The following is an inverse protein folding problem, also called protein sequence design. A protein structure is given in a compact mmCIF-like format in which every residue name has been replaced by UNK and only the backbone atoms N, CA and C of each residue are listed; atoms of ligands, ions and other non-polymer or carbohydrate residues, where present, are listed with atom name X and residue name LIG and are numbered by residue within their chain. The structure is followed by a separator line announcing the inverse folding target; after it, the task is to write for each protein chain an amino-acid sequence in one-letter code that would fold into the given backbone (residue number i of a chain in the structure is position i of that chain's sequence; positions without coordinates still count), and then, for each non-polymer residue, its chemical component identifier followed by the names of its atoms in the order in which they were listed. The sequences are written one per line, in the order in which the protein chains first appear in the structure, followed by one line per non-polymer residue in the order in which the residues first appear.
data_IF_022813553182
#
_entry.id   IF_022813553182
#
_cell.length_a   1.000
_cell.length_b   1.000
_cell.length_c   1.000
_cell.angle_alpha   90.00
_cell.angle_beta   90.00
_cell.angle_gamma   90.00
#
_symmetry.space_group_name_H-M   'P 1'
#
loop_
_entity.id
_entity.type
_entity.pdbx_description
1 polymer ?
#
# COMPACT_ATOMS: atom_id res chain seq x y z
N UNK A 1 -34.25 15.17 -1.21
CA UNK A 1 -33.94 13.93 -1.51
C UNK A 1 -33.00 14.47 -2.47
N UNK A 2 -32.03 14.78 -2.44
CA UNK A 2 -31.03 14.64 -4.18
C UNK A 2 -30.52 13.09 -4.39
N UNK A 3 -31.76 12.79 -5.56
CA UNK A 3 -31.21 11.96 -6.05
C UNK A 3 -29.96 11.38 -6.34
N UNK A 4 -29.13 10.64 -5.90
CA UNK A 4 -27.97 9.87 -5.88
C UNK A 4 -27.52 9.43 -7.36
N UNK A 5 -27.43 10.49 -8.50
CA UNK A 5 -27.67 10.35 -9.81
C UNK A 5 -26.15 9.26 -10.18
N UNK A 6 -25.09 9.44 -9.49
CA UNK A 6 -23.88 8.10 -9.81
C UNK A 6 -24.36 6.74 -9.61
N UNK A 7 -25.46 6.63 -8.92
CA UNK A 7 -25.68 5.19 -8.03
C UNK A 7 -26.66 4.36 -9.71
N UNK A 8 -26.64 5.03 -10.90
CA UNK A 8 -27.28 4.88 -12.31
C UNK A 8 -26.08 4.16 -12.89
N UNK A 9 -24.86 4.74 -12.46
CA UNK A 9 -23.48 4.56 -12.96
C UNK A 9 -23.03 2.80 -13.13
N UNK A 10 -22.17 2.28 -14.10
CA UNK A 10 -21.90 1.29 -14.01
C UNK A 10 -21.16 1.02 -12.80
N UNK A 11 -21.25 -0.25 -12.61
CA UNK A 11 -20.22 -0.75 -11.55
C UNK A 11 -18.67 -0.50 -11.00
N UNK A 12 -18.34 -0.22 -12.21
CA UNK A 12 -16.40 0.53 -12.44
C UNK A 12 -16.80 1.98 -11.53
N UNK A 13 -17.35 2.73 -12.36
CA UNK A 13 -17.81 3.86 -11.98
C UNK A 13 -18.39 4.73 -10.80
N UNK A 14 -19.21 3.43 -9.90
CA UNK A 14 -19.95 3.56 -9.00
C UNK A 14 -18.71 3.35 -7.62
N UNK A 15 -17.89 2.64 -7.64
CA UNK A 15 -16.74 2.10 -6.99
C UNK A 15 -15.92 3.23 -6.84
N UNK A 16 -15.44 3.86 -8.00
CA UNK A 16 -14.62 5.18 -8.28
C UNK A 16 -15.38 6.07 -7.51
N UNK A 17 -16.49 6.56 -8.17
CA UNK A 17 -17.07 7.57 -7.17
C UNK A 17 -17.55 7.74 -5.68
N UNK A 18 -17.95 6.43 -5.45
CA UNK A 18 -17.66 6.05 -3.94
C UNK A 18 -16.59 6.64 -2.85
N UNK A 19 -15.39 6.56 -3.47
CA UNK A 19 -14.03 6.79 -3.39
C UNK A 19 -14.07 8.26 -3.34
N UNK A 20 -14.20 9.07 -4.62
CA UNK A 20 -14.19 10.25 -4.46
C UNK A 20 -14.90 11.01 -3.85
N UNK A 21 -16.20 10.61 -3.43
CA UNK A 21 -16.96 10.87 -3.02
C UNK A 21 -16.70 10.65 -1.12
N UNK A 22 -16.16 9.70 -0.99
CA UNK A 22 -15.79 9.44 0.61
C UNK A 22 -17.11 8.56 1.30
N UNK A 23 -18.03 8.24 0.25
CA UNK A 23 -19.17 7.39 0.67
C UNK A 23 -18.93 6.02 0.62
N UNK A 24 -19.25 5.52 1.64
CA UNK A 24 -18.98 3.76 2.04
C UNK A 24 -20.31 3.44 2.38
N UNK A 25 -21.49 4.16 2.21
CA UNK A 25 -22.70 3.07 2.49
C UNK A 25 -23.20 2.06 1.11
N UNK A 26 -22.94 2.04 0.41
CA UNK A 26 -23.64 1.26 -0.59
C UNK A 26 -21.96 0.16 -0.68
N UNK A 27 -20.71 0.65 -0.28
CA UNK A 27 -19.54 -0.46 -0.87
C UNK A 27 -19.78 -1.86 -0.54
N UNK A 28 -20.54 -2.86 0.31
CA UNK A 28 -21.10 -3.79 0.35
C UNK A 28 -21.88 -4.61 -0.74
N UNK A 29 -22.96 -3.87 -0.96
CA UNK A 29 -23.57 -4.25 -2.10
C UNK A 29 -22.52 -4.11 -3.69
N UNK A 30 -22.14 -3.08 -4.07
CA UNK A 30 -21.16 -2.92 -4.95
C UNK A 30 -19.85 -4.03 -4.75
N UNK A 31 -19.09 -4.33 -3.93
CA UNK A 31 -18.22 -4.93 -3.73
C UNK A 31 -18.57 -6.10 -3.69
N UNK A 32 -19.84 -7.03 -3.69
CA UNK A 32 -20.13 -7.92 -3.18
C UNK A 32 -20.82 -8.10 -5.13
N UNK A 33 -21.23 -7.07 -5.61
CA UNK A 33 -21.71 -7.33 -7.43
C UNK A 33 -20.16 -7.90 -7.93
N UNK A 34 -19.19 -6.68 -7.56
CA UNK A 34 -17.92 -6.92 -8.23
C UNK A 34 -17.20 -8.08 -7.97
N UNK A 35 -17.23 -8.71 -7.14
CA UNK A 35 -16.90 -10.15 -7.17
C UNK A 35 -17.08 -11.06 -7.57
N UNK A 36 -18.52 -11.03 -8.19
CA UNK A 36 -19.12 -11.58 -9.42
C UNK A 36 -18.61 -11.24 -10.65
N UNK A 37 -18.16 -10.33 -10.93
CA UNK A 37 -17.31 -9.96 -12.68
C UNK A 37 -16.54 -9.62 -12.71
N UNK A 38 -15.48 -9.63 -11.47
CA UNK A 38 -13.70 -9.89 -11.31
C UNK A 38 -13.10 -11.07 -11.40
N UNK A 39 -12.47 -11.53 -12.44
CA UNK A 39 -11.93 -13.01 -11.67
C UNK A 39 -11.38 -13.09 -10.59
N UNK A 40 -10.72 -12.00 -9.77
CA UNK A 40 -9.94 -11.93 -8.80
C UNK A 40 -10.53 -11.10 -7.75
N UNK A 41 -10.14 -10.72 -6.26
CA UNK A 41 -10.69 -10.00 -5.32
C UNK A 41 -9.82 -8.41 -5.73
N UNK A 42 -8.53 -9.27 -5.75
CA UNK A 42 -7.33 -8.29 -5.91
C UNK A 42 -7.71 -7.08 -7.17
N UNK A 43 -7.96 -7.60 -8.32
CA UNK A 43 -8.39 -6.62 -9.28
C UNK A 43 -9.20 -5.73 -9.40
N UNK A 44 -10.21 -5.91 -8.12
CA UNK A 44 -10.91 -4.93 -7.80
C UNK A 44 -10.20 -3.59 -7.25
N UNK A 45 -9.44 -4.06 -6.16
CA UNK A 45 -8.57 -3.15 -5.69
C UNK A 45 -7.36 -2.34 -6.41
N UNK A 46 -6.65 -3.31 -7.49
CA UNK A 46 -5.93 -2.64 -8.89
C UNK A 46 -6.61 -1.81 -10.10
N UNK A 47 -7.92 -1.99 -10.04
CA UNK A 47 -8.64 -1.50 -11.21
C UNK A 47 -9.93 -0.55 -10.70
N UNK A 48 -11.22 -0.42 -10.03
CA UNK A 48 -12.03 0.40 -9.49
C UNK A 48 -11.56 1.15 -8.68
N UNK A 49 -11.07 0.69 -7.12
CA UNK A 49 -11.29 1.39 -6.37
C UNK A 49 -9.26 2.08 -6.25
N UNK A 50 -8.38 1.82 -7.01
CA UNK A 50 -6.97 2.42 -7.23
C UNK A 50 -7.40 3.53 -8.53
N UNK A 51 -8.36 3.28 -9.36
CA UNK A 51 -9.06 4.17 -10.38
C UNK A 51 -9.42 5.47 -10.02
N UNK A 52 -10.64 5.03 -8.54
CA UNK A 52 -10.83 6.50 -7.78
C UNK A 52 -10.22 6.78 -6.63
N UNK A 53 -8.58 6.45 -6.32
CA UNK A 53 -8.09 6.86 -5.68
C UNK A 53 -6.63 8.02 -6.21
N UNK A 54 -6.67 7.34 -7.64
CA UNK A 54 -5.88 8.46 -8.58
C UNK A 54 -6.48 9.64 -8.85
N UNK A 55 -8.29 9.37 -9.33
CA UNK A 55 -8.81 10.55 -9.19
C UNK A 55 -8.56 11.70 -8.30
N UNK A 56 -8.89 11.11 -6.88
CA UNK A 56 -8.86 12.14 -6.03
C UNK A 56 -7.64 12.34 -5.81
N UNK A 57 -6.39 11.79 -5.68
CA UNK A 57 -4.75 12.62 -5.89
C UNK A 57 -4.49 13.61 -6.69
N UNK A 58 -5.42 13.61 -8.29
CA UNK A 58 -5.57 14.53 -9.44
C UNK A 58 -6.30 15.60 -9.05
N UNK A 59 -7.36 15.55 -7.99
CA UNK A 59 -8.56 16.57 -7.83
C UNK A 59 -7.34 17.27 -6.66
N UNK A 60 -6.90 16.24 -5.64
CA UNK A 60 -6.33 17.24 -4.98
C UNK A 60 -4.89 18.09 -5.04
N UNK A 61 -4.35 18.07 -6.18
CA UNK A 61 -2.60 18.18 -6.57
C UNK A 61 -3.39 19.41 -7.42
N UNK A 62 -4.88 18.73 -8.01
CA UNK A 62 -5.07 20.47 -8.67
C UNK A 62 -5.91 21.85 -7.99
N UNK A 63 -6.10 21.09 -6.73
CA UNK A 63 -6.98 22.19 -5.58
C UNK A 63 -8.03 22.13 -5.58
N UNK A 64 -8.54 21.26 -5.95
CA UNK A 64 -10.02 21.01 -6.38
C UNK A 64 -10.89 20.40 -5.31
N UNK A 65 -10.08 19.87 -4.42
CA UNK A 65 -10.51 18.91 -3.37
C UNK A 65 -9.36 19.23 -1.89
N UNK A 66 -10.02 19.32 -0.87
CA UNK A 66 -9.59 19.36 0.55
C UNK A 66 -9.13 18.40 1.41
N UNK A 67 -8.16 18.40 2.30
CA UNK A 67 -7.90 17.85 2.85
C UNK A 67 -8.42 16.48 3.71
N UNK A 68 -10.00 17.42 4.26
CA UNK A 68 -10.70 16.15 4.90
C UNK A 68 -11.32 15.50 3.66
N UNK A 69 -11.46 15.41 2.67
CA UNK A 69 -12.46 14.80 1.53
C UNK A 69 -11.37 13.71 1.17
N UNK A 70 -9.96 14.26 1.34
CA UNK A 70 -9.20 13.09 1.18
C UNK A 70 -9.21 11.90 2.34
N UNK A 71 -8.86 12.84 3.65
CA UNK A 71 -9.89 11.38 4.36
C UNK A 71 -10.43 10.49 4.54
N UNK A 72 -11.53 11.39 4.14
CA UNK A 72 -12.82 10.54 4.27
C UNK A 72 -12.47 9.52 3.14
N UNK A 73 -11.89 9.62 1.45
CA UNK A 73 -11.46 8.75 0.45
C UNK A 73 -10.80 7.14 1.38
N UNK A 74 -9.32 7.84 1.93
CA UNK A 74 -8.91 7.37 2.85
C UNK A 74 -9.48 6.18 3.53
N UNK A 75 -10.70 6.32 4.62
CA UNK A 75 -11.50 5.78 4.95
C UNK A 75 -12.30 4.87 3.91
N UNK A 76 -12.82 5.52 3.36
CA UNK A 76 -13.37 4.61 2.53
C UNK A 76 -12.89 3.56 1.57
N UNK A 77 -11.72 3.78 1.18
CA UNK A 77 -10.95 2.54 0.84
C UNK A 77 -10.46 1.55 1.55
N UNK A 78 -9.82 1.94 3.01
CA UNK A 78 -9.65 1.04 3.99
C UNK A 78 -11.22 0.02 4.23
N UNK A 79 -12.20 0.66 4.26
CA UNK A 79 -13.65 -0.08 4.66
C UNK A 79 -13.38 -1.07 3.34
N UNK A 80 -13.41 -0.60 1.65
CA UNK A 80 -13.41 -1.65 0.60
C UNK A 80 -13.04 -2.51 0.81
N UNK A 81 -11.23 -2.47 1.34
CA UNK A 81 -10.13 -3.14 1.23
C UNK A 81 -10.57 -4.33 2.68
N UNK A 82 -11.25 -4.00 3.74
CA UNK A 82 -11.94 -4.92 4.58
C UNK A 82 -12.63 -5.75 4.41
N UNK A 83 -13.74 -5.30 3.54
CA UNK A 83 -14.81 -6.31 2.56
C UNK A 83 -13.99 -7.16 1.94
N UNK A 84 -12.89 -6.85 1.04
CA UNK A 84 -12.69 -7.94 -0.03
C UNK A 84 -11.83 -8.80 0.85
N UNK A 85 -11.34 -8.22 1.78
CA UNK A 85 -10.45 -9.14 2.27
C UNK A 85 -10.55 -10.53 3.01
N UNK A 86 -11.72 -11.05 3.14
CA UNK A 86 -12.11 -12.71 3.67
C UNK A 86 -12.13 -13.31 1.97
N UNK A 87 -12.56 -12.76 0.73
CA UNK A 87 -12.31 -13.13 -0.49
C UNK A 87 -10.90 -13.31 -0.77
N UNK A 88 -10.20 -12.73 -0.86
CA UNK A 88 -8.59 -12.41 -0.74
C UNK A 88 -7.82 -13.70 -0.47
N UNK A 89 -8.06 -14.15 1.55
CA UNK A 89 -7.66 -14.89 1.48
C UNK A 89 -8.31 -16.33 1.14
N UNK A 90 -9.47 -16.52 0.90
CA UNK A 90 -10.02 -17.75 0.47
C UNK A 90 -9.04 -18.02 -0.90
N UNK A 91 -9.13 -16.83 -2.00
CA UNK A 91 -8.09 -17.43 -3.33
C UNK A 91 -6.65 -17.53 -2.61
N UNK A 92 -6.56 -17.54 -1.68
CA UNK A 92 -4.89 -17.63 -1.30
C UNK A 92 -4.76 -19.06 -1.19
N UNK A 93 -5.95 -19.52 -0.24
CA UNK A 93 -5.80 -20.78 0.42
C UNK A 93 -5.92 -21.61 -1.02
N UNK A 94 -6.49 -22.00 -2.01
CA UNK A 94 -6.69 -22.45 -3.52
C UNK A 94 -5.30 -22.48 -4.19
N UNK A 95 -4.56 -21.81 -4.17
CA UNK A 95 -3.15 -21.57 -4.81
C UNK A 95 -1.52 -22.35 -4.02
N UNK A 96 -2.01 -23.81 -3.59
CA UNK A 96 -1.02 -24.81 -3.06
C UNK A 96 1.01 -24.51 -4.08
N UNK A 97 1.38 -23.37 -4.70
CA UNK A 97 2.30 -23.31 -5.36
C UNK A 97 3.24 -22.79 -4.27
N UNK A 98 4.61 -23.24 -4.18
CA UNK A 98 5.64 -23.01 -3.73
C UNK A 98 5.65 -21.43 -3.34
N UNK A 99 5.91 -20.74 -2.70
CA UNK A 99 6.13 -19.22 -1.89
C UNK A 99 6.89 -18.68 -2.63
N UNK A 100 6.88 -17.79 -3.35
CA UNK A 100 7.91 -16.72 -4.38
C UNK A 100 8.68 -16.15 -3.97
N UNK A 101 8.38 -15.98 -2.56
CA UNK A 101 9.84 -14.90 -1.51
C UNK A 101 8.70 -14.76 -0.61
N UNK A 102 9.64 -14.35 0.21
CA UNK A 102 9.53 -13.38 1.55
C UNK A 102 10.22 -11.75 1.57
N UNK A 103 8.87 -11.10 1.77
CA UNK A 103 8.86 -9.76 1.92
C UNK A 103 8.66 -8.99 3.40
N UNK A 104 9.49 -7.96 3.70
CA UNK A 104 8.99 -7.77 5.21
C UNK A 104 8.91 -6.37 4.69
N UNK A 105 7.66 -5.72 5.21
CA UNK A 105 6.94 -4.60 5.27
C UNK A 105 7.02 -3.42 6.68
N UNK A 106 7.41 -2.45 6.24
CA UNK A 106 7.11 -1.49 7.41
C UNK A 106 7.09 0.03 6.74
N UNK A 107 6.04 0.90 7.89
CA UNK A 107 6.28 2.24 7.77
C UNK A 107 7.24 2.50 8.61
N UNK A 108 8.10 3.67 8.49
CA UNK A 108 8.71 4.31 9.06
C UNK A 108 8.91 4.59 10.25
N UNK A 109 9.59 4.64 11.62
CA UNK A 109 9.44 5.35 12.58
C UNK A 109 8.76 7.17 11.98
N UNK A 110 7.93 7.74 13.12
CA UNK A 110 7.05 9.00 12.97
C UNK A 110 6.67 8.69 11.96
N UNK A 111 5.84 7.92 11.26
CA UNK A 111 4.90 8.09 10.13
C UNK A 111 3.85 6.94 10.53
N UNK A 112 2.82 7.34 10.36
CA UNK A 112 1.59 6.71 10.71
C UNK A 112 0.58 6.13 9.26
N UNK A 113 1.00 6.47 8.13
CA UNK A 113 0.25 5.84 6.74
C UNK A 113 0.77 4.69 6.21
N UNK A 114 -0.58 3.88 5.87
CA UNK A 114 -0.69 2.45 5.99
C UNK A 114 -1.16 2.25 4.20
N UNK A 115 -1.94 3.48 3.84
CA UNK A 115 -2.92 2.35 2.80
C UNK A 115 -2.20 2.04 1.62
N UNK A 116 -0.99 3.15 1.23
CA UNK A 116 -0.51 2.27 0.20
C UNK A 116 0.46 1.17 0.35
N UNK A 117 1.00 1.04 1.83
CA UNK A 117 1.31 -0.30 2.27
C UNK A 117 0.94 -1.37 2.50
N UNK A 118 -0.09 -1.26 2.94
CA UNK A 118 -1.20 -2.51 2.43
C UNK A 118 -1.41 -2.82 1.74
N UNK A 119 -1.95 -1.96 0.61
CA UNK A 119 -2.26 -2.49 -0.82
C UNK A 119 -1.52 -2.95 -1.25
N UNK A 120 -0.15 -2.76 -1.35
CA UNK A 120 0.85 -3.11 -1.92
C UNK A 120 1.22 -4.68 -1.36
N UNK A 121 1.14 -5.09 -0.27
CA UNK A 121 1.29 -5.89 0.66
C UNK A 121 0.14 -7.13 0.18
N UNK A 122 -1.34 -6.60 0.34
CA UNK A 122 -2.40 -7.63 -0.83
C UNK A 122 -1.48 -8.13 -1.85
N UNK A 123 -1.60 -7.04 -2.58
CA UNK A 123 -1.46 -7.60 -4.02
C UNK A 123 -0.08 -8.43 -4.17
N UNK A 124 0.78 -8.22 -3.22
CA UNK A 124 2.03 -9.61 -3.12
C UNK A 124 1.66 -10.90 -2.69
N UNK A 125 1.12 -10.47 -1.58
CA UNK A 125 0.38 -11.87 -0.88
C UNK A 125 -0.51 -12.34 -1.82
N UNK A 126 -1.18 -11.58 -2.59
CA UNK A 126 -2.18 -12.78 -3.54
C UNK A 126 -1.00 -12.93 -4.71
N UNK A 127 0.01 -12.68 -4.84
CA UNK A 127 0.89 -12.66 -6.41
C UNK A 127 1.86 -14.06 -5.41
N UNK A 128 1.44 -14.44 -4.70
CA UNK A 128 2.01 -15.58 -3.85
C UNK A 128 3.43 -15.42 -2.99
N UNK A 129 3.21 -14.11 -2.68
CA UNK A 129 4.48 -13.77 -1.02
C UNK A 129 4.32 -14.00 0.02
N UNK A 130 5.19 -14.36 0.85
CA UNK A 130 5.00 -14.37 1.90
C UNK A 130 5.16 -12.76 2.63
N UNK A 131 3.97 -12.20 2.98
CA UNK A 131 4.55 -10.56 3.64
C UNK A 131 4.28 -10.68 4.63
N UNK A 132 5.79 -10.01 6.01
CA UNK A 132 5.59 -9.86 6.90
C UNK A 132 5.23 -7.96 6.69
N UNK A 133 4.37 -7.86 7.64
CA UNK A 133 3.92 -6.82 7.78
C UNK A 133 3.99 -5.76 9.40
N UNK A 134 4.70 -5.58 9.99
CA UNK A 134 5.21 -4.96 11.08
C UNK A 134 4.55 -3.29 11.15
N UNK A 135 3.60 -3.24 10.46
CA UNK A 135 2.49 -1.94 10.73
C UNK A 135 3.46 -0.99 10.42
N UNK A 136 3.04 0.22 11.32
CA UNK A 136 3.34 1.67 11.19
C UNK A 136 4.31 2.35 12.57
N UNK A 137 4.80 3.68 12.13
CA UNK A 137 6.14 3.83 13.42
C UNK A 137 6.92 3.01 13.54
N UNK A 138 7.50 1.87 12.72
CA UNK A 138 8.48 0.93 13.15
C UNK A 138 9.76 1.71 13.37
N UNK A 139 10.38 1.62 14.23
CA UNK A 139 11.76 1.92 14.72
C UNK A 139 12.69 1.14 13.94
N UNK A 140 14.00 1.46 13.29
CA UNK A 140 15.01 0.85 12.56
C UNK A 140 15.95 -0.32 13.14
N UNK A 141 15.58 -0.47 14.81
CA UNK A 141 16.15 -1.11 15.57
C UNK A 141 15.14 -2.68 15.54
N UNK A 142 13.49 -2.50 15.89
CA UNK A 142 12.89 -3.36 15.17
C UNK A 142 12.72 -4.11 13.82
N UNK A 143 12.96 -3.15 12.82
CA UNK A 143 13.61 -4.03 11.61
C UNK A 143 14.45 -4.42 11.02
N UNK A 144 15.68 -4.16 11.37
CA UNK A 144 16.96 -4.70 11.33
C UNK A 144 16.74 -6.06 12.41
N UNK A 145 15.97 -5.81 13.39
CA UNK A 145 16.03 -7.31 14.22
C UNK A 145 14.61 -8.46 13.33
N UNK A 146 13.74 -7.75 12.97
CA UNK A 146 13.01 -8.86 12.24
C UNK A 146 13.86 -9.60 10.86
N UNK A 147 14.61 -8.81 10.14
CA UNK A 147 15.03 -8.48 8.92
C UNK A 147 16.04 -9.89 8.94
N UNK A 148 16.84 -9.69 10.89
CA UNK A 148 17.44 -10.98 10.56
C UNK A 148 17.04 -12.20 11.52
N UNK A 149 15.79 -12.11 11.96
CA UNK A 149 15.13 -13.31 12.54
C UNK A 149 14.14 -14.08 11.53
N UNK A 150 13.52 -12.76 10.27
CA UNK A 150 12.46 -13.80 9.22
C UNK A 150 13.56 -13.92 8.13
N UNK A 151 14.39 -13.35 7.72
CA UNK A 151 15.67 -13.67 6.41
C UNK A 151 14.81 -13.51 5.22
N UNK A 152 14.29 -11.88 5.38
CA UNK A 152 13.36 -11.94 3.95
C UNK A 152 14.06 -11.79 2.70
N UNK A 153 13.40 -11.92 1.89
CA UNK A 153 14.19 -11.66 0.49
C UNK A 153 14.35 -10.38 -0.32
N UNK A 154 13.51 -9.62 0.91
CA UNK A 154 13.05 -7.65 0.20
C UNK A 154 12.38 -7.38 1.98
N UNK A 155 13.27 -5.98 1.79
CA UNK A 155 12.65 -5.10 2.63
C UNK A 155 11.95 -4.22 2.44
N UNK A 156 10.66 -3.64 2.36
CA UNK A 156 9.89 -2.94 1.74
C UNK A 156 9.85 -1.62 3.17
N UNK A 157 10.32 -0.39 2.44
CA UNK A 157 9.96 0.95 3.58
C UNK A 157 8.95 1.27 3.05
N UNK A 158 8.03 2.27 3.75
CA UNK A 158 7.17 3.22 3.34
C UNK A 158 7.37 4.44 4.42
N UNK A 159 6.77 5.41 3.35
CA UNK A 159 6.73 6.49 3.90
C UNK A 159 5.60 7.60 3.09
N UNK A 160 5.62 8.56 3.85
CA UNK A 160 4.36 9.77 3.56
C UNK A 160 4.98 11.36 3.56
N UNK A 161 5.80 11.33 4.65
CA UNK A 161 6.27 12.23 5.25
C UNK A 161 7.42 12.60 5.24
N UNK A 162 7.88 14.20 4.88
CA UNK A 162 9.18 14.35 4.82
C UNK A 162 10.60 13.96 5.81
N UNK A 163 10.12 13.78 6.97
CA UNK A 163 10.93 13.08 7.98
C UNK A 163 11.09 11.89 8.27
N UNK A 164 9.82 10.92 7.43
CA UNK A 164 10.84 9.31 6.92
C UNK A 164 11.51 9.36 5.87
N UNK A 165 11.74 10.00 5.08
CA UNK A 165 13.28 9.71 4.50
C UNK A 165 14.54 9.98 4.90
N UNK A 166 14.61 10.84 5.81
CA UNK A 166 15.84 10.29 7.31
C UNK A 166 15.85 9.03 7.91
N UNK A 167 14.27 8.90 8.55
CA UNK A 167 14.44 7.56 8.97
C UNK A 167 14.61 6.48 8.25
N UNK A 168 14.35 6.51 6.72
CA UNK A 168 14.77 5.53 5.88
C UNK A 168 16.13 5.30 5.65
N UNK A 169 17.15 6.53 5.65
CA UNK A 169 18.13 6.70 5.38
C UNK A 169 18.91 5.83 6.56
N UNK A 170 18.15 5.74 7.95
CA UNK A 170 18.39 5.66 9.55
C UNK A 170 18.63 4.02 9.27
N UNK A 171 17.35 3.56 8.95
CA UNK A 171 17.03 1.93 8.33
C UNK A 171 18.29 1.10 7.88
N UNK A 172 18.60 2.35 6.97
CA UNK A 172 19.52 1.75 5.90
C UNK A 172 20.85 1.25 6.21
N UNK A 173 20.89 2.56 6.94
CA UNK A 173 22.71 2.35 7.42
C UNK A 173 22.28 1.28 9.04
N UNK A 174 21.38 1.17 9.76
CA UNK A 174 21.33 0.25 11.05
C UNK A 174 21.11 -1.08 10.57
N UNK A 175 20.90 -1.09 8.85
CA UNK A 175 21.05 -2.51 8.46
C UNK A 175 22.85 -3.26 7.66
N UNK A 176 23.24 -1.65 7.11
CA UNK A 176 24.53 -2.06 7.31
C UNK A 176 25.35 -2.25 7.80
N UNK A 177 25.17 -1.34 9.10
CA UNK A 177 25.90 -2.00 10.48
C UNK A 177 25.84 -3.84 11.04
N UNK A 178 24.53 -4.47 10.94
CA UNK A 178 24.26 -5.33 10.77
C UNK A 178 24.67 -6.48 10.12
N UNK A 179 25.53 -5.54 9.03
CA UNK A 179 26.25 -6.98 7.90
C UNK A 179 24.45 -7.86 6.99
N UNK A 180 23.47 -6.60 6.70
CA UNK A 180 22.62 -7.74 5.91
C UNK A 180 23.12 -7.44 4.85
N UNK A 181 22.37 -8.57 3.88
CA UNK A 181 22.74 -8.45 2.24
C UNK A 181 21.23 -8.35 1.64
N UNK A 182 20.14 -7.90 2.45
CA UNK A 182 18.91 -8.09 1.88
C UNK A 182 18.56 -6.74 1.20
N UNK A 183 17.72 -6.76 -0.28
CA UNK A 183 17.19 -5.53 -0.87
C UNK A 183 16.67 -5.07 -0.26
N UNK A 184 17.00 -3.56 -0.15
CA UNK A 184 15.69 -2.52 -0.08
C UNK A 184 14.80 -1.96 -1.04
N UNK A 185 13.61 -1.91 -1.07
CA UNK A 185 12.45 -0.92 -2.04
C UNK A 185 12.10 -0.39 -0.72
N UNK A 186 12.22 1.14 -1.18
CA UNK A 186 11.50 2.50 -0.84
C UNK A 186 10.17 2.97 -1.95
N UNK A 187 9.64 3.07 -0.59
CA UNK A 187 7.93 3.91 -1.59
C UNK A 187 7.20 4.73 -0.48
N UNK A 188 6.10 5.06 -1.32
CA UNK A 188 5.54 6.54 -0.48
C UNK A 188 5.55 8.08 -1.66
N UNK A 189 4.40 8.89 -1.13
CA UNK A 189 4.75 9.74 -2.32
C UNK A 189 5.20 10.78 -1.60
N UNK A 190 5.99 10.58 -0.29
CA UNK A 190 7.59 11.58 -0.29
C UNK A 190 8.61 11.10 -1.06
N UNK A 191 8.96 9.89 -1.50
CA UNK A 191 9.99 9.12 -1.96
C UNK A 191 10.25 9.49 -3.56
N UNK A 192 11.70 9.84 -3.74
CA UNK A 192 11.41 9.66 -5.38
C UNK A 192 13.24 9.30 -5.71
N UNK A 193 13.19 8.43 -6.95
CA UNK A 193 14.35 8.30 -7.75
C UNK A 193 15.38 8.62 -7.08
N UNK A 194 15.67 10.29 -7.32
CA UNK A 194 16.82 11.02 -6.90
C UNK A 194 17.31 11.14 -5.31
N UNK A 195 16.26 10.96 -4.50
CA UNK A 195 16.59 11.18 -3.44
C UNK A 195 16.96 9.70 -3.08
N UNK A 196 16.38 8.65 -3.44
CA UNK A 196 17.34 7.27 -3.12
C UNK A 196 18.18 6.96 -3.31
N UNK A 197 18.36 7.64 -4.87
CA UNK A 197 20.27 7.09 -5.34
C UNK A 197 20.85 7.67 -4.37
N UNK A 198 20.75 9.23 -4.02
CA UNK A 198 21.62 10.34 -3.43
C UNK A 198 21.87 10.26 -2.33
N UNK A 199 21.03 9.98 -1.44
CA UNK A 199 20.77 9.66 0.36
C UNK A 199 20.36 8.68 0.66
N UNK A 200 19.77 7.68 0.12
CA UNK A 200 19.69 6.46 0.47
C UNK A 200 20.78 5.43 0.44
N UNK A 201 20.62 5.03 -1.25
CA UNK A 201 21.92 3.96 -1.39
C UNK A 201 23.14 4.11 -1.44
N UNK A 202 23.39 5.51 -0.75
CA UNK A 202 24.74 5.37 -0.34
C UNK A 202 24.81 5.16 0.31
N UNK A 203 24.39 4.54 2.00
CA UNK A 203 24.32 3.97 2.99
C UNK A 203 24.05 2.19 3.13
N UNK A 204 23.91 1.98 1.70
CA UNK A 204 24.20 0.69 1.80
C UNK A 204 24.62 -0.35 0.49
N UNK A 205 25.27 -1.30 0.85
CA UNK A 205 26.02 -1.89 0.08
C UNK A 205 25.14 -3.03 -0.99
N UNK A 206 24.05 -3.02 -0.50
CA UNK A 206 23.44 -3.63 -1.42
C UNK A 206 22.35 -2.76 -2.26
N UNK A 207 21.22 -3.75 -3.43
CA UNK A 207 20.46 -2.65 -3.97
C UNK A 207 19.49 -1.95 -3.42
N UNK A 208 19.13 -0.65 -3.51
CA UNK A 208 18.19 0.05 -2.93
C UNK A 208 17.18 0.48 -3.87
N UNK A 209 15.93 0.38 -3.92
CA UNK A 209 14.91 0.29 -5.24
C UNK A 209 14.19 1.45 -4.73
N UNK A 210 13.71 2.34 -5.46
CA UNK A 210 12.29 3.76 -5.83
C UNK A 210 11.49 3.04 -6.41
N UNK A 211 10.33 3.03 -5.72
CA UNK A 211 9.02 2.09 -6.59
C UNK A 211 8.41 3.43 -6.75
N UNK A 212 7.93 3.26 -7.73
CA UNK A 212 6.68 4.33 -8.44
C UNK A 212 5.01 3.76 -7.95
N UNK A 213 4.21 4.54 -7.17
CA UNK A 213 3.47 4.51 -7.48
C UNK A 213 2.13 3.76 -8.29
#
# INVERSE_FOLDING_TARGET
EKQEVWREYPLKERLENALIKGVGDHLEEDLKEALKEYPRAVDIIDGPLMGGMNKVGELFGAGKMFLPQVVKTARTMKKAVAILQPAIEAEKVSSDSAKAGKVLFATVKGDVHDIGKNIVSIVLACNNYEVIDLGVMVPADVIVKKAIEEKPDLVCLSGLITPSLEEMVHVTDEMQKAGLSIPIMVGGATTSKLHTAIKIAPHYDYPVIHVLD
#
